data_IF_127519052573
#
_entry.id   IF_127519052573
#
_cell.length_a   1.000
_cell.length_b   1.000
_cell.length_c   1.000
_cell.angle_alpha   90.00
_cell.angle_beta   90.00
_cell.angle_gamma   90.00
#
_symmetry.space_group_name_H-M   'P 1'
#
loop_
_entity.id
_entity.type
_entity.pdbx_description
1 polymer ?
#
# COMPACT_ATOMS: atom_id res chain seq x y z
N UNK A 1 22.94 18.16 -8.34
CA UNK A 1 21.74 17.44 -9.35
C UNK A 1 20.47 16.90 -8.71
N UNK A 2 20.11 16.39 -7.79
CA UNK A 2 18.92 16.18 -6.91
C UNK A 2 18.47 16.70 -5.62
N UNK A 3 19.55 17.67 -5.58
CA UNK A 3 19.25 18.84 -4.68
C UNK A 3 18.52 20.45 -5.95
N UNK A 4 18.87 20.68 -6.82
CA UNK A 4 18.82 21.40 -7.83
C UNK A 4 17.27 20.89 -8.13
N UNK A 5 16.73 19.86 -8.48
CA UNK A 5 15.26 19.00 -8.47
C UNK A 5 14.20 19.71 -7.43
N UNK A 6 15.05 20.05 -6.19
CA UNK A 6 14.01 20.42 -4.91
C UNK A 6 13.70 21.91 -5.07
N UNK A 7 14.34 22.70 -5.41
CA UNK A 7 14.70 24.03 -5.78
C UNK A 7 13.54 24.51 -6.81
N UNK A 8 13.42 23.90 -7.96
CA UNK A 8 12.92 24.63 -9.11
C UNK A 8 11.42 23.83 -9.36
N UNK A 9 10.65 22.81 -7.82
CA UNK A 9 9.37 22.88 -8.12
C UNK A 9 8.86 22.81 -6.75
N UNK A 10 8.89 23.54 -6.12
CA UNK A 10 8.24 23.95 -4.98
C UNK A 10 7.14 24.73 -5.12
N UNK A 11 5.91 23.75 -4.97
CA UNK A 11 4.66 24.02 -4.49
C UNK A 11 4.02 24.88 -4.93
N UNK A 12 4.24 26.16 -5.68
CA UNK A 12 3.97 26.72 -6.50
C UNK A 12 2.66 26.59 -7.83
N UNK A 13 3.54 25.57 -8.60
CA UNK A 13 3.36 25.44 -10.41
C UNK A 13 2.65 24.31 -10.31
N UNK A 14 1.97 23.65 -9.63
CA UNK A 14 0.82 22.76 -9.72
C UNK A 14 -0.59 23.12 -9.74
N UNK A 15 -1.00 24.12 -9.35
CA UNK A 15 -2.26 24.71 -9.74
C UNK A 15 -2.37 25.36 -10.57
N UNK A 16 -1.32 26.12 -11.40
CA UNK A 16 -1.65 26.94 -12.26
C UNK A 16 -1.41 26.19 -14.00
N UNK A 17 -0.60 24.99 -14.48
CA UNK A 17 -0.84 24.31 -15.14
C UNK A 17 -2.12 23.48 -15.40
N UNK A 18 -2.59 23.07 -14.28
CA UNK A 18 -3.62 22.59 -14.62
C UNK A 18 -5.03 23.43 -15.02
N UNK A 19 -5.10 24.42 -15.17
CA UNK A 19 -6.06 25.15 -15.36
C UNK A 19 -6.26 26.03 -16.67
N UNK A 20 -5.46 25.15 -17.25
CA UNK A 20 -5.92 25.25 -19.24
C UNK A 20 -5.84 24.16 -20.42
N UNK A 21 -7.09 24.10 -20.36
CA UNK A 21 -7.08 22.95 -21.82
C UNK A 21 -7.76 21.87 -21.54
N UNK A 22 -8.90 21.89 -21.33
CA UNK A 22 -10.09 20.18 -20.87
C UNK A 22 -10.81 20.00 -22.07
N UNK A 23 -10.69 20.36 -23.07
CA UNK A 23 -10.97 20.03 -24.62
C UNK A 23 -10.60 18.97 -25.44
N UNK A 24 -8.80 18.87 -24.52
CA UNK A 24 -8.53 17.95 -25.28
C UNK A 24 -8.09 15.95 -24.46
N UNK A 25 -8.77 16.00 -22.89
CA UNK A 25 -8.89 15.38 -22.68
C UNK A 25 -9.30 13.78 -22.58
N UNK A 26 -8.71 13.45 -23.07
CA UNK A 26 -9.18 11.62 -23.46
C UNK A 26 -7.75 10.84 -23.08
N UNK A 27 -6.51 11.58 -22.73
CA UNK A 27 -5.58 10.44 -21.95
C UNK A 27 -4.94 11.58 -21.08
N UNK A 28 -4.90 11.22 -19.81
CA UNK A 28 -3.60 11.42 -18.84
C UNK A 28 -2.24 11.78 -19.42
N UNK A 29 -1.58 12.70 -19.53
CA UNK A 29 -0.27 12.82 -20.07
C UNK A 29 0.35 12.68 -19.53
N UNK A 30 0.91 11.51 -19.66
CA UNK A 30 1.76 10.53 -18.83
C UNK A 30 2.99 10.92 -18.58
N UNK A 31 3.33 12.01 -19.60
CA UNK A 31 4.77 13.05 -19.39
C UNK A 31 4.86 13.94 -18.12
N UNK A 32 3.22 14.20 -17.25
CA UNK A 32 3.26 14.51 -15.88
C UNK A 32 3.95 13.87 -14.95
N UNK A 33 4.17 12.69 -15.22
CA UNK A 33 4.47 11.40 -14.16
C UNK A 33 6.37 11.23 -14.35
N UNK A 34 6.97 11.30 -13.10
CA UNK A 34 8.16 11.08 -12.89
C UNK A 34 8.53 9.77 -13.59
N UNK A 35 9.41 9.81 -14.99
CA UNK A 35 9.51 9.19 -15.78
C UNK A 35 9.58 7.65 -15.37
N UNK A 36 10.44 7.16 -14.19
CA UNK A 36 10.26 5.70 -13.82
C UNK A 36 8.99 5.57 -12.93
N UNK A 37 8.23 6.45 -13.07
CA UNK A 37 6.45 6.08 -12.54
C UNK A 37 5.59 5.82 -13.81
N UNK A 38 6.27 6.46 -14.46
CA UNK A 38 5.41 6.34 -16.33
C UNK A 38 5.51 4.71 -16.14
N UNK A 39 7.11 4.24 -16.41
CA UNK A 39 7.29 2.86 -16.73
C UNK A 39 6.84 1.59 -16.03
N UNK A 40 6.81 1.81 -14.58
CA UNK A 40 6.41 1.38 -14.20
C UNK A 40 4.82 1.55 -13.63
N UNK A 41 4.28 1.87 -13.96
CA UNK A 41 2.77 2.16 -14.51
C UNK A 41 2.21 1.32 -15.89
N UNK A 42 3.21 1.80 -16.83
CA UNK A 42 2.67 0.64 -17.73
C UNK A 42 3.36 -1.18 -17.77
N UNK A 43 3.96 -1.53 -16.93
CA UNK A 43 4.19 -2.63 -16.44
C UNK A 43 3.55 -3.28 -15.62
N UNK A 44 3.02 -2.29 -14.31
CA UNK A 44 1.81 -3.07 -13.45
C UNK A 44 0.57 -3.16 -14.00
N UNK A 45 0.11 -2.91 -15.02
CA UNK A 45 -1.30 -3.21 -15.89
C UNK A 45 -1.49 -4.58 -15.62
N UNK A 46 -2.75 -4.98 -14.77
CA UNK A 46 -3.17 -5.98 -14.15
C UNK A 46 -3.10 -7.59 -14.99
N UNK A 47 -2.02 -8.49 -15.16
CA UNK A 47 -2.54 -10.20 -15.12
C UNK A 47 -3.19 -10.72 -14.29
N UNK A 48 -4.49 -10.44 -14.31
CA UNK A 48 -5.07 -11.42 -13.79
C UNK A 48 -4.68 -11.63 -11.79
N UNK A 49 -5.00 -10.71 -11.07
CA UNK A 49 -5.12 -10.69 -9.62
C UNK A 49 -6.07 -11.38 -8.83
N UNK A 50 -5.88 -13.27 -8.51
CA UNK A 50 -6.77 -13.92 -8.09
C UNK A 50 -7.18 -13.25 -6.21
N UNK A 51 -8.59 -13.48 -6.32
CA UNK A 51 -9.31 -12.62 -4.76
C UNK A 51 -8.27 -13.37 -3.93
N UNK A 52 -7.67 -12.25 -3.05
CA UNK A 52 -7.69 -12.32 -1.67
C UNK A 52 -8.53 -12.78 -0.75
N UNK A 53 -7.99 -13.95 -0.38
CA UNK A 53 -8.45 -14.95 0.60
C UNK A 53 -8.64 -14.09 1.94
N UNK A 54 -10.02 -13.20 2.45
CA UNK A 54 -10.04 -12.84 3.11
C UNK A 54 -9.89 -13.91 4.78
N UNK A 55 -8.92 -13.27 5.46
CA UNK A 55 -8.49 -14.01 6.84
C UNK A 55 -9.86 -13.93 7.50
N UNK A 56 -10.43 -14.91 7.41
CA UNK A 56 -11.68 -15.07 8.29
C UNK A 56 -11.06 -15.63 9.59
N UNK A 57 -11.86 -14.73 10.70
CA UNK A 57 -11.38 -14.41 12.00
C UNK A 57 -11.11 -15.70 13.19
N UNK A 58 -10.13 -16.36 13.49
CA UNK A 58 -10.12 -16.80 14.60
C UNK A 58 -11.37 -17.62 15.27
N UNK A 59 -11.91 -18.99 14.41
CA UNK A 59 -12.69 -19.80 15.14
C UNK A 59 -13.41 -19.36 16.48
N UNK A 60 -14.23 -19.15 17.41
CA UNK A 60 -14.87 -19.64 18.35
C UNK A 60 -14.42 -20.65 18.93
N UNK A 61 -13.63 -21.40 18.43
CA UNK A 61 -13.42 -23.04 19.05
C UNK A 61 -11.73 -22.81 19.91
N UNK A 62 -11.07 -21.47 19.66
CA UNK A 62 -9.59 -21.15 20.47
C UNK A 62 -10.10 -20.93 21.57
N UNK A 63 -11.41 -20.06 21.97
CA UNK A 63 -12.06 -19.78 23.20
C UNK A 63 -12.52 -20.70 24.29
N UNK A 64 -12.64 -21.65 23.71
CA UNK A 64 -13.11 -23.19 24.16
C UNK A 64 -12.24 -23.81 24.43
N UNK A 65 -11.18 -23.82 23.71
CA UNK A 65 -9.95 -24.57 24.30
C UNK A 65 -9.40 -23.73 24.94
N UNK A 66 -8.84 -22.85 25.18
CA UNK A 66 -8.40 -22.09 26.26
C UNK A 66 -9.36 -22.27 27.65
N UNK A 67 -10.49 -22.04 27.58
CA UNK A 67 -11.33 -22.40 28.88
C UNK A 67 -11.40 -23.30 29.41
N UNK A 68 -10.92 -24.50 28.96
CA UNK A 68 -11.12 -25.97 29.31
C UNK A 68 -9.86 -26.34 29.99
N UNK A 69 -8.62 -25.67 29.02
CA UNK A 69 -7.60 -26.23 29.71
C UNK A 69 -7.18 -24.97 30.97
N UNK A 70 -8.04 -23.56 31.65
CA UNK A 70 -8.17 -23.65 32.60
C UNK A 70 -8.47 -24.30 33.87
N UNK A 71 -9.62 -24.83 33.53
CA UNK A 71 -10.13 -26.02 33.88
C UNK A 71 -9.36 -26.76 34.24
N UNK A 72 -8.47 -28.07 34.14
CA UNK A 72 -7.87 -29.18 34.10
C UNK A 72 -6.61 -28.76 34.82
N UNK A 73 -6.43 -27.41 34.99
CA UNK A 73 -4.92 -26.65 35.27
C UNK A 73 -5.35 -26.52 36.84
N UNK A 74 -6.65 -25.58 36.91
CA UNK A 74 -6.90 -25.35 38.25
C UNK A 74 -7.54 -26.53 39.56
N UNK A 75 -8.12 -27.57 38.56
CA UNK A 75 -8.69 -28.66 39.80
C UNK A 75 -6.88 -29.77 39.93
N UNK A 76 -6.38 -29.60 39.26
CA UNK A 76 -5.02 -30.29 39.64
C UNK A 76 -4.19 -29.68 40.36
N UNK A 77 -4.59 -28.43 40.74
CA UNK A 77 -3.44 -27.63 41.85
C UNK A 77 -4.42 -27.51 43.42
N UNK A 78 -5.77 -28.00 43.02
CA UNK A 78 -6.96 -28.14 44.40
C UNK A 78 -6.03 -29.79 44.55
N UNK A 79 -5.84 -30.98 44.03
CA UNK A 79 -5.38 -31.64 44.17
C UNK A 79 -4.22 -32.04 44.99
N UNK A 80 -2.99 -30.99 44.67
CA UNK A 80 -1.67 -31.28 45.03
C UNK A 80 -1.76 -30.35 46.24
N UNK A 81 -2.18 -29.27 46.42
CA UNK A 81 -2.09 -28.43 47.57
C UNK A 81 -2.81 -28.42 48.85
N UNK A 82 -4.29 -29.13 48.47
CA UNK A 82 -5.22 -29.50 49.74
C UNK A 82 -4.56 -30.03 51.23
N UNK A 83 -3.54 -29.74 52.03
CA UNK A 83 -3.80 -29.90 53.20
C UNK A 83 -3.98 -28.48 53.98
N UNK A 84 -4.82 -28.40 54.67
CA UNK A 84 -4.77 -27.16 56.12
C UNK A 84 -5.05 -25.31 55.62
N UNK A 85 -5.31 -25.61 54.76
CA UNK A 85 -6.07 -24.03 54.33
C UNK A 85 -6.93 -23.47 53.67
N UNK A 86 -8.04 -23.91 54.59
CA UNK A 86 -9.66 -24.06 54.26
C UNK A 86 -9.96 -22.24 53.34
N UNK A 87 -8.68 -21.07 53.47
CA UNK A 87 -9.12 -19.68 52.93
C UNK A 87 -9.06 -19.84 51.94
N UNK A 88 -7.65 -20.31 51.08
CA UNK A 88 -7.73 -20.48 50.00
C UNK A 88 -8.59 -20.99 48.67
N UNK A 89 -8.86 -21.91 49.26
CA UNK A 89 -9.54 -22.94 48.02
C UNK A 89 -11.19 -22.07 47.84
N UNK A 90 -11.57 -21.53 48.78
CA UNK A 90 -12.90 -20.51 48.62
C UNK A 90 -12.72 -19.52 47.66
N UNK A 91 -11.49 -18.50 47.59
CA UNK A 91 -11.05 -17.46 46.76
C UNK A 91 -11.05 -18.35 45.21
N UNK A 92 -10.14 -19.57 44.78
CA UNK A 92 -10.00 -19.97 44.02
C UNK A 92 -11.21 -20.49 43.13
N UNK A 93 -11.94 -21.16 44.40
CA UNK A 93 -13.47 -21.73 43.68
C UNK A 93 -14.28 -20.39 42.96
N UNK A 94 -14.28 -19.03 43.87
CA UNK A 94 -15.18 -17.96 43.94
C UNK A 94 -14.53 -17.41 42.31
N UNK A 95 -12.44 -17.14 42.37
CA UNK A 95 -11.95 -16.86 40.98
C UNK A 95 -12.82 -17.83 39.38
N UNK A 96 -12.74 -19.07 39.66
CA UNK A 96 -13.10 -19.76 38.26
C UNK A 96 -14.47 -19.19 38.16
N UNK A 97 -15.19 -19.39 39.00
CA UNK A 97 -17.04 -19.13 39.28
C UNK A 97 -16.84 -17.59 37.96
N UNK A 98 -16.29 -16.37 38.40
CA UNK A 98 -16.09 -15.79 37.67
C UNK A 98 -16.05 -15.65 36.40
N UNK A 99 -14.81 -16.15 36.11
CA UNK A 99 -14.14 -16.15 34.67
C UNK A 99 -15.17 -16.98 34.18
N UNK A 100 -15.89 -18.38 34.26
CA UNK A 100 -16.66 -18.89 33.77
C UNK A 100 -17.99 -18.12 33.53
N UNK A 101 -18.71 -17.27 34.40
CA UNK A 101 -19.64 -16.57 34.45
C UNK A 101 -19.46 -15.56 32.88
N UNK A 102 -18.01 -15.24 32.99
CA UNK A 102 -17.56 -14.09 31.89
C UNK A 102 -17.51 -14.74 30.47
N UNK A 103 -17.49 -15.99 30.57
CA UNK A 103 -16.87 -17.04 29.64
C UNK A 103 -18.59 -17.23 29.22
N UNK A 104 -19.65 -17.20 29.79
CA UNK A 104 -20.82 -17.80 29.01
C UNK A 104 -21.57 -16.60 29.04
N UNK A 105 -21.56 -15.46 29.53
CA UNK A 105 -22.22 -14.51 28.96
C UNK A 105 -21.31 -13.48 27.86
N UNK A 106 -19.70 -13.57 27.48
CA UNK A 106 -19.92 -13.69 26.27
C UNK A 106 -20.10 -14.53 24.97
N UNK A 107 -20.04 -15.85 25.30
CA UNK A 107 -20.76 -16.97 24.25
C UNK A 107 -22.18 -16.36 23.97
N UNK A 108 -22.85 -16.01 25.12
CA UNK A 108 -24.30 -15.49 24.61
C UNK A 108 -24.53 -14.58 23.84
N UNK A 109 -23.81 -13.51 24.31
CA UNK A 109 -23.56 -12.13 23.10
C UNK A 109 -23.48 -12.37 22.01
N UNK A 110 -22.18 -13.49 21.90
CA UNK A 110 -21.94 -13.51 20.42
C UNK A 110 -22.74 -14.24 19.67
N UNK A 111 -23.52 -15.04 20.08
CA UNK A 111 -24.91 -16.04 20.14
C UNK A 111 -25.94 -15.48 20.00
N UNK A 112 -26.26 -14.57 20.48
CA UNK A 112 -27.52 -13.27 20.33
C UNK A 112 -27.23 -12.71 18.46
N UNK A 113 -25.80 -11.95 18.80
CA UNK A 113 -25.39 -10.91 17.62
C UNK A 113 -25.56 -12.41 16.07
N UNK A 114 -25.19 -13.56 16.51
CA UNK A 114 -25.42 -14.84 15.66
C UNK A 114 -27.07 -15.47 15.27
N UNK A 115 -27.76 -15.06 16.17
CA UNK A 115 -29.26 -15.41 15.91
C UNK A 115 -30.34 -14.61 16.07
N UNK A 116 -29.62 -12.87 15.98
CA UNK A 116 -30.40 -11.65 15.47
C UNK A 116 -31.02 -12.02 14.30
N UNK A 117 -31.91 -12.14 13.63
CA UNK A 117 -32.23 -12.12 12.35
C UNK A 117 -31.38 -11.26 11.34
N UNK A 118 -30.83 -11.51 9.86
CA UNK A 118 -30.22 -10.33 9.18
C UNK A 118 -31.08 -9.06 9.09
N UNK A 119 -30.51 -8.11 9.46
CA UNK A 119 -31.39 -7.02 9.36
C UNK A 119 -32.35 -6.47 8.19
N UNK A 120 -33.53 -6.98 7.50
CA UNK A 120 -34.36 -6.90 6.40
C UNK A 120 -33.97 -5.82 5.93
N UNK A 121 -33.26 -5.84 4.92
CA UNK A 121 -33.12 -4.21 4.40
C UNK A 121 -34.30 -4.14 3.76
N UNK A 122 -34.50 -2.88 3.40
CA UNK A 122 -35.82 -2.11 2.30
C UNK A 122 -34.75 -2.41 1.54
N UNK A 123 -35.75 -1.62 0.57
CA UNK A 123 -34.86 -1.56 -1.04
C UNK A 123 -33.89 -0.81 -1.34
N UNK A 124 -34.52 0.46 -0.49
CA UNK A 124 -33.70 1.73 -0.89
C UNK A 124 -32.63 1.17 0.00
N UNK A 125 -32.19 0.19 1.71
CA UNK A 125 -30.90 0.17 1.85
C UNK A 125 -29.88 -0.71 1.18
N UNK A 126 -30.87 -1.70 0.37
CA UNK A 126 -30.28 -2.42 -0.87
C UNK A 126 -29.39 -1.70 -1.84
N UNK A 127 -30.13 -0.83 -2.28
CA UNK A 127 -29.74 0.38 -3.14
C UNK A 127 -28.49 1.04 -2.45
N UNK A 128 -28.45 1.66 -1.48
CA UNK A 128 -27.69 1.92 -0.76
C UNK A 128 -25.89 1.08 -0.54
N UNK A 129 -26.58 -0.09 -0.22
CA UNK A 129 -25.38 -1.00 -0.08
C UNK A 129 -25.10 -1.64 -1.25
N UNK A 130 -25.65 -1.34 -2.18
CA UNK A 130 -24.91 -1.43 -3.80
C UNK A 130 -24.58 -0.82 -4.26
N UNK A 131 -24.95 0.68 -3.78
CA UNK A 131 -24.23 2.00 -4.27
C UNK A 131 -22.98 2.23 -3.51
N UNK A 132 -22.67 1.10 -2.06
CA UNK A 132 -21.41 1.39 -1.45
C UNK A 132 -20.67 0.13 -2.05
N UNK A 133 -20.98 -0.62 -2.63
CA UNK A 133 -20.26 -1.43 -3.72
C UNK A 133 -19.54 -1.06 -4.98
N UNK A 134 -17.71 -0.87 -4.51
CA UNK A 134 -17.64 -0.09 -5.46
C UNK A 134 -16.76 -1.20 -6.63
N UNK A 135 -17.75 -1.53 -7.51
CA UNK A 135 -17.51 -2.30 -8.71
C UNK A 135 -17.57 -1.41 -9.89
N UNK A 136 -16.49 -1.58 -10.12
CA UNK A 136 -15.99 -1.13 -11.92
C UNK A 136 -16.52 -2.03 -13.28
N UNK A 137 -17.44 -1.37 -13.99
CA UNK A 137 -17.69 -2.05 -15.13
C UNK A 137 -16.88 -3.10 -15.60
N UNK A 138 -16.49 -4.45 -15.27
CA UNK A 138 -15.67 -4.95 -16.01
C UNK A 138 -15.66 -5.63 -17.44
N UNK A 139 -17.01 -5.17 -18.01
CA UNK A 139 -17.70 -5.79 -19.34
C UNK A 139 -18.54 -4.97 -19.86
N UNK A 140 -18.43 -4.87 -21.15
CA UNK A 140 -19.04 -3.63 -21.70
C UNK A 140 -20.73 -3.87 -21.41
N UNK A 141 -21.35 -5.45 -21.12
CA UNK A 141 -22.54 -5.88 -20.83
C UNK A 141 -22.70 -4.86 -19.70
N UNK A 142 -22.10 -4.71 -18.43
CA UNK A 142 -22.22 -3.97 -17.15
C UNK A 142 -22.76 -2.63 -17.18
N UNK A 143 -22.40 -1.32 -18.44
CA UNK A 143 -22.94 -0.74 -18.60
C UNK A 143 -24.43 -0.13 -19.27
N UNK A 144 -24.60 -1.48 -18.94
CA UNK A 144 -26.40 -1.53 -19.40
C UNK A 144 -27.49 -0.75 -18.82
N UNK A 145 -28.99 -1.04 -19.13
CA UNK A 145 -30.26 -0.47 -18.56
C UNK A 145 -29.72 0.36 -17.28
N UNK A 146 -28.31 0.34 -16.22
CA UNK A 146 -29.16 0.67 -14.69
C UNK A 146 -28.33 2.40 -15.36
N UNK A 147 -27.73 2.67 -16.07
CA UNK A 147 -27.11 3.87 -16.10
C UNK A 147 -27.53 4.88 -16.57
N UNK A 148 -27.91 6.28 -16.40
CA UNK A 148 -29.11 7.33 -17.37
C UNK A 148 -28.20 7.99 -18.91
N UNK A 149 -26.30 7.88 -18.40
CA UNK A 149 -25.93 8.07 -19.70
C UNK A 149 -25.08 6.77 -20.18
N UNK A 150 -25.78 5.74 -19.97
CA UNK A 150 -25.67 4.67 -21.24
C UNK A 150 -24.89 4.55 -22.31
N UNK A 151 -25.42 5.58 -23.17
CA UNK A 151 -24.46 5.81 -24.55
C UNK A 151 -23.36 6.29 -24.70
N UNK A 152 -22.75 7.14 -23.77
CA UNK A 152 -22.30 8.15 -23.76
C UNK A 152 -20.73 6.74 -23.39
N UNK A 153 -21.11 6.23 -22.16
CA UNK A 153 -20.43 5.18 -21.74
C UNK A 153 -20.15 4.32 -22.25
N UNK A 154 -20.90 3.23 -23.01
CA UNK A 154 -20.68 2.32 -24.10
C UNK A 154 -19.49 3.17 -25.09
N UNK A 155 -20.24 3.81 -25.67
CA UNK A 155 -19.26 4.86 -26.92
C UNK A 155 -17.18 4.90 -26.28
N UNK A 156 -17.61 5.39 -25.07
CA UNK A 156 -15.73 5.84 -24.15
C UNK A 156 -15.27 4.38 -24.23
N UNK A 157 -16.05 3.20 -23.85
CA UNK A 157 -15.33 2.11 -23.75
C UNK A 157 -14.65 1.40 -25.00
N UNK A 158 -15.84 1.31 -26.01
CA UNK A 158 -16.05 1.32 -27.12
C UNK A 158 -14.30 2.03 -27.72
N UNK A 159 -14.03 3.02 -27.72
CA UNK A 159 -13.32 3.76 -27.75
C UNK A 159 -11.82 3.56 -27.72
N UNK A 160 -12.09 3.26 -26.11
CA UNK A 160 -10.99 2.67 -25.49
C UNK A 160 -10.48 1.01 -25.96
N UNK A 161 -11.64 0.46 -25.81
CA UNK A 161 -11.01 -1.05 -26.25
C UNK A 161 -10.47 -1.31 -27.61
N UNK A 162 -10.43 -0.31 -28.69
CA UNK A 162 -9.73 0.09 -29.67
C UNK A 162 -7.95 0.39 -29.59
N UNK A 163 -7.92 0.67 -28.46
CA UNK A 163 -6.41 0.86 -27.85
C UNK A 163 -6.43 0.10 -27.08
N UNK A 164 -6.69 -0.91 -26.05
CA UNK A 164 -6.20 -1.48 -24.96
C UNK A 164 -6.10 -3.43 -25.61
N UNK A 165 -7.05 -3.64 -26.67
CA UNK A 165 -6.55 -4.79 -26.97
C UNK A 165 -7.30 -6.20 -25.66
N UNK A 166 -6.61 -5.83 -24.81
CA UNK A 166 -7.28 -6.54 -23.26
C UNK A 166 -8.37 -6.36 -22.89
N UNK A 167 -9.32 -7.38 -22.83
CA UNK A 167 -10.99 -6.84 -22.06
C UNK A 167 -11.08 -6.83 -20.74
N UNK A 168 -10.30 -7.00 -19.63
CA UNK A 168 -10.69 -7.51 -17.90
C UNK A 168 -10.21 -6.64 -17.30
N UNK A 169 -9.88 -5.45 -17.69
CA UNK A 169 -9.69 -4.77 -16.67
C UNK A 169 -9.54 -2.96 -17.65
N UNK A 170 -10.72 -3.23 -18.61
CA UNK A 170 -10.58 -1.47 -19.41
C UNK A 170 -11.16 -0.12 -18.88
N UNK A 171 -11.53 -0.55 -17.52
CA UNK A 171 -12.07 0.49 -16.41
C UNK A 171 -11.03 1.26 -16.22
N UNK A 172 -9.86 1.40 -16.03
CA UNK A 172 -8.55 2.03 -16.10
C UNK A 172 -8.24 2.88 -16.96
N UNK A 173 -8.17 2.15 -17.90
CA UNK A 173 -7.76 2.98 -19.33
C UNK A 173 -9.47 3.90 -20.08
N UNK A 174 -10.73 3.64 -19.66
CA UNK A 174 -11.52 4.13 -20.00
C UNK A 174 -12.11 5.70 -19.48
N UNK A 175 -12.20 5.34 -18.02
CA UNK A 175 -12.16 6.77 -16.93
C UNK A 175 -10.70 6.94 -16.26
N UNK A 176 -10.67 8.55 -16.06
CA UNK A 176 -9.79 8.60 -15.52
C UNK A 176 -10.07 8.35 -13.91
N UNK A 177 -10.92 8.02 -13.47
CA UNK A 177 -11.44 7.93 -12.06
C UNK A 177 -10.84 6.35 -11.55
N UNK A 178 -10.87 5.88 -13.14
CA UNK A 178 -10.77 4.20 -12.32
C UNK A 178 -8.80 4.27 -12.44
N UNK A 179 -8.17 4.82 -13.72
CA UNK A 179 -6.93 5.36 -13.57
C UNK A 179 -5.92 6.05 -12.50
N UNK A 180 -7.06 6.88 -11.82
CA UNK A 180 -6.64 7.41 -10.34
C UNK A 180 -6.62 6.21 -9.53
N UNK A 181 -7.58 5.77 -9.18
CA UNK A 181 -7.46 4.45 -8.42
C UNK A 181 -6.19 3.54 -8.61
N UNK A 182 -5.53 3.23 -9.65
CA UNK A 182 -4.54 2.01 -9.93
C UNK A 182 -3.21 2.98 -9.43
N UNK A 183 -3.08 4.18 -9.64
CA UNK A 183 -1.97 5.23 -9.87
C UNK A 183 -1.49 5.00 -8.02
N UNK A 184 -2.90 5.20 -7.51
CA UNK A 184 -3.03 5.70 -5.85
C UNK A 184 -2.64 4.01 -5.38
N UNK A 185 -2.72 2.90 -6.07
CA UNK A 185 -2.76 1.54 -5.57
C UNK A 185 -1.08 1.34 -5.98
N UNK A 186 -0.53 1.50 -7.01
CA UNK A 186 0.73 1.88 -7.35
C UNK A 186 1.77 2.48 -6.14
N UNK A 187 0.95 3.54 -6.16
CA UNK A 187 2.18 4.46 -5.13
C UNK A 187 1.92 3.96 -3.82
N UNK A 188 0.91 3.49 -3.08
CA UNK A 188 1.07 2.73 -2.13
C UNK A 188 1.83 1.24 -2.32
N UNK A 189 1.69 0.67 -3.25
CA UNK A 189 2.51 -0.63 -3.18
C UNK A 189 3.87 -0.50 -3.08
N UNK A 190 4.08 0.93 -3.83
CA UNK A 190 5.91 1.34 -3.48
C UNK A 190 6.38 2.16 -1.98
N UNK A 191 5.65 2.99 -1.63
CA UNK A 191 5.43 2.86 -0.01
C UNK A 191 5.42 1.44 0.51
N UNK A 192 4.71 0.29 0.44
CA UNK A 192 5.48 -1.25 1.35
C UNK A 192 6.54 -1.34 0.72
N UNK A 193 7.01 -1.39 -0.28
CA UNK A 193 8.44 -1.64 -0.65
C UNK A 193 9.53 -1.08 -0.22
N UNK A 194 9.23 0.28 0.22
CA UNK A 194 10.09 0.82 0.84
C UNK A 194 10.96 0.40 2.05
N UNK A 195 12.21 0.70 2.18
CA UNK A 195 12.57 0.11 3.70
C UNK A 195 12.40 0.74 4.94
N UNK A 196 12.82 1.92 5.07
CA UNK A 196 11.85 3.02 5.67
C UNK A 196 10.37 2.26 6.21
N UNK A 197 9.77 2.47 5.38
CA UNK A 197 8.36 1.64 5.74
C UNK A 197 8.31 0.35 6.61
N UNK A 198 9.32 -0.92 5.98
CA UNK A 198 9.44 -2.23 6.24
C UNK A 198 10.34 -1.61 7.91
N UNK A 199 10.77 -0.77 8.00
CA UNK A 199 11.31 -0.53 9.12
C UNK A 199 10.97 0.07 10.73
N UNK A 200 11.10 -0.30 11.76
CA UNK A 200 10.30 0.03 12.79
C UNK A 200 10.65 2.24 12.79
N UNK A 201 11.11 2.64 12.20
CA UNK A 201 11.56 3.99 12.49
C UNK A 201 10.44 4.39 12.43
N UNK A 202 9.05 4.51 11.25
CA UNK A 202 8.27 5.42 11.23
C UNK A 202 7.28 4.96 11.68
N UNK A 203 7.15 3.46 12.39
CA UNK A 203 6.24 3.51 13.82
C UNK A 203 6.37 3.79 15.33
N UNK A 204 7.79 4.12 15.21
CA UNK A 204 7.93 4.92 16.89
C UNK A 204 8.22 6.24 16.73
N UNK A 205 8.39 6.99 15.58
CA UNK A 205 7.65 8.40 15.41
C UNK A 205 6.53 8.80 14.45
N UNK A 206 5.47 7.21 14.61
CA UNK A 206 4.31 7.45 14.29
C UNK A 206 3.54 8.57 12.83
N UNK A 207 4.62 8.14 12.15
CA UNK A 207 4.26 8.13 10.62
C UNK A 207 3.83 7.84 9.74
N UNK A 208 3.57 6.31 10.16
CA UNK A 208 3.32 5.63 9.29
C UNK A 208 1.55 6.60 9.30
N UNK A 209 1.17 5.88 7.84
CA UNK A 209 -0.13 6.32 7.14
C UNK A 209 -1.07 5.27 7.22
N UNK A 210 -2.29 5.42 7.40
CA UNK A 210 -3.29 3.67 6.82
C UNK A 210 -3.35 4.07 5.55
N UNK A 211 -2.11 3.65 5.00
CA UNK A 211 -2.42 2.94 3.44
C UNK A 211 -3.62 1.90 3.26
N UNK A 212 -4.35 1.38 3.47
CA UNK A 212 -5.75 0.53 3.02
C UNK A 212 -6.90 1.30 3.11
N UNK A 213 -6.97 2.22 4.25
CA UNK A 213 -8.30 2.96 4.67
C UNK A 213 -7.81 4.35 3.34
N UNK A 214 -6.55 4.37 3.37
CA UNK A 214 -6.16 5.69 2.11
C UNK A 214 -6.68 5.09 0.94
N UNK A 215 -6.35 4.16 0.48
CA UNK A 215 -7.08 3.28 -0.70
C UNK A 215 -8.23 3.14 -0.64
N UNK A 216 -9.17 2.83 0.14
CA UNK A 216 -10.38 2.33 0.11
C UNK A 216 -10.96 3.57 0.19
N UNK A 217 -10.46 4.69 0.69
CA UNK A 217 -11.67 6.07 0.23
C UNK A 217 -11.24 6.95 -0.96
N UNK A 218 -9.76 6.41 -1.62
CA UNK A 218 -9.61 7.44 -2.73
C UNK A 218 -10.30 6.18 -3.90
N UNK A 219 -10.65 4.83 -4.17
CA UNK A 219 -11.44 3.95 -4.68
C UNK A 219 -13.27 4.45 -4.41
N UNK A 220 -13.39 4.72 -3.16
CA UNK A 220 -15.42 4.90 -2.44
C UNK A 220 -15.46 6.49 -3.41
N UNK A 221 -14.55 7.39 -3.40
CA UNK A 221 -14.66 9.10 -3.80
C UNK A 221 -14.59 8.96 -5.30
N UNK A 222 -13.83 7.95 -6.24
CA UNK A 222 -12.94 8.37 -7.60
C UNK A 222 -14.66 7.32 -8.33
N UNK A 223 -15.06 6.14 -7.82
CA UNK A 223 -16.42 5.35 -8.01
C UNK A 223 -17.71 6.44 -7.74
N UNK A 224 -17.57 7.54 -7.18
CA UNK A 224 -18.49 8.18 -6.96
C UNK A 224 -18.93 9.70 -7.66
N UNK A 225 -17.52 9.82 -7.91
CA UNK A 225 -17.24 10.97 -9.32
C UNK A 225 -17.54 10.15 -10.49
N UNK A 226 -17.19 8.86 -10.62
CA UNK A 226 -17.71 8.33 -11.73
C UNK A 226 -19.06 7.78 -12.17
N UNK A 227 -19.73 7.77 -10.58
CA UNK A 227 -21.12 7.16 -10.42
C UNK A 227 -21.97 8.77 -11.01
N UNK A 228 -21.47 9.84 -10.97
CA UNK A 228 -21.83 11.40 -11.12
C UNK A 228 -21.98 11.69 -12.60
N UNK A 229 -20.73 11.02 -13.06
CA UNK A 229 -20.95 11.17 -14.72
C UNK A 229 -21.55 10.01 -15.45
N UNK A 230 -21.84 8.74 -14.69
CA UNK A 230 -22.90 7.96 -15.27
C UNK A 230 -23.99 8.07 -15.30
N UNK A 231 -24.86 8.84 -13.83
CA UNK A 231 -26.24 9.19 -14.21
C UNK A 231 -26.77 10.64 -14.10
N UNK A 232 -25.20 11.26 -15.09
CA UNK A 232 -25.85 12.50 -15.26
C UNK A 232 -26.83 12.20 -16.50
N UNK A 233 -27.79 12.70 -16.60
CA UNK A 233 -29.18 12.66 -17.89
C UNK A 233 -28.51 13.55 -18.90
N UNK A 234 -28.25 13.00 -20.12
CA UNK A 234 -28.23 14.66 -21.44
C UNK A 234 -29.71 15.36 -21.71
N UNK A 235 -29.74 16.22 -21.34
CA UNK A 235 -31.21 17.00 -21.91
C UNK A 235 -31.42 16.54 -23.52
N UNK A 236 -32.90 16.12 -23.82
CA UNK A 236 -33.51 16.00 -25.36
C UNK A 236 -34.45 16.32 -24.90
N UNK A 237 -34.19 17.37 -26.38
CA UNK A 237 -35.51 18.55 -26.61
C UNK A 237 -35.44 19.89 -26.27
N UNK A 238 -36.10 20.67 -26.23
CA UNK A 238 -36.53 21.89 -25.86
C UNK A 238 -37.78 22.16 -24.49
N UNK A 239 -37.42 23.25 -24.30
CA UNK A 239 -38.54 23.30 -23.21
C UNK A 239 -38.28 23.35 -21.49
N UNK A 240 -39.03 24.09 -20.76
CA UNK A 240 -38.74 23.97 -19.39
C UNK A 240 -38.08 22.78 -18.49
N UNK A 241 -38.56 21.66 -19.04
CA UNK A 241 -38.37 20.68 -18.04
C UNK A 241 -36.20 20.17 -18.84
N UNK A 242 -36.22 20.34 -20.07
CA UNK A 242 -35.02 20.22 -20.41
C UNK A 242 -34.23 20.68 -20.02
N UNK A 243 -34.25 22.21 -19.88
CA UNK A 243 -33.41 23.06 -18.86
C UNK A 243 -33.23 22.94 -17.96
N UNK A 244 -34.45 22.52 -17.11
CA UNK A 244 -34.16 22.27 -15.26
C UNK A 244 -33.19 21.00 -15.33
N UNK A 245 -33.94 20.05 -16.52
CA UNK A 245 -32.06 18.68 -16.25
C UNK A 245 -30.67 19.23 -16.83
N UNK A 246 -31.42 20.26 -17.86
CA UNK A 246 -29.40 20.36 -18.18
C UNK A 246 -28.81 21.28 -17.07
N UNK A 247 -29.58 22.27 -16.33
CA UNK A 247 -29.41 22.95 -14.83
C UNK A 247 -28.82 22.12 -14.22
N UNK A 248 -29.68 21.12 -13.64
CA UNK A 248 -28.99 19.79 -12.81
C UNK A 248 -28.14 19.34 -13.30
N UNK A 249 -28.15 18.66 -14.46
CA UNK A 249 -26.73 17.92 -14.73
C UNK A 249 -25.02 19.28 -14.72
N UNK A 250 -25.43 20.00 -14.96
CA UNK A 250 -24.30 21.33 -14.68
C UNK A 250 -23.90 21.15 -13.22
N UNK A 251 -24.45 21.37 -12.10
CA UNK A 251 -24.44 21.32 -10.93
C UNK A 251 -23.86 20.34 -10.23
N UNK A 252 -24.51 19.02 -10.81
CA UNK A 252 -23.68 17.58 -10.79
C UNK A 252 -22.11 17.73 -11.10
N UNK A 253 -22.13 18.15 -12.31
CA UNK A 253 -20.76 17.99 -13.25
C UNK A 253 -19.77 18.58 -12.50
N UNK A 254 -20.24 19.82 -12.40
CA UNK A 254 -19.21 20.88 -11.65
C UNK A 254 -19.12 20.43 -10.32
N UNK A 255 -19.78 20.10 -9.20
CA UNK A 255 -19.70 18.86 -8.05
C UNK A 255 -18.32 17.86 -8.49
N UNK A 256 -18.94 17.19 -9.19
CA UNK A 256 -17.87 15.69 -9.35
C UNK A 256 -16.47 16.57 -9.84
N UNK A 257 -16.54 17.64 -10.76
CA UNK A 257 -14.88 18.34 -10.94
C UNK A 257 -14.48 18.88 -9.68
N UNK A 258 -14.94 19.30 -8.52
CA UNK A 258 -14.61 20.07 -7.15
C UNK A 258 -14.27 18.67 -6.23
N UNK A 259 -14.88 17.38 -6.48
CA UNK A 259 -14.72 16.30 -5.60
C UNK A 259 -12.88 15.38 -6.42
N UNK A 260 -13.23 15.79 -7.62
CA UNK A 260 -11.97 14.88 -8.53
C UNK A 260 -11.09 16.05 -8.18
N UNK A 261 -11.03 17.40 -8.27
CA UNK A 261 -9.54 17.89 -8.12
C UNK A 261 -9.16 18.01 -6.45
N UNK A 262 -9.98 18.02 -5.34
CA UNK A 262 -9.93 17.03 -4.36
C UNK A 262 -9.34 15.68 -3.99
N UNK A 263 -9.59 14.73 -5.16
CA UNK A 263 -9.27 13.55 -5.07
C UNK A 263 -7.79 13.41 -5.72
N UNK A 264 -7.51 14.18 -6.41
CA UNK A 264 -6.02 14.43 -7.40
C UNK A 264 -5.14 14.50 -6.00
N UNK A 265 -5.39 15.74 -5.60
CA UNK A 265 -4.43 16.47 -4.17
C UNK A 265 -4.17 15.41 -3.24
N UNK A 266 -5.47 14.33 -3.32
CA UNK A 266 -5.61 13.60 -2.12
C UNK A 266 -3.56 12.21 -2.94
N UNK A 267 -4.28 12.16 -3.87
CA UNK A 267 -3.18 11.14 -4.76
C UNK A 267 -1.90 12.10 -4.29
N UNK A 268 -1.70 13.22 -4.95
CA UNK A 268 -0.58 13.73 -4.67
C UNK A 268 0.00 13.93 -3.55
N UNK A 269 -0.51 14.16 -2.59
CA UNK A 269 0.00 13.62 -0.83
C UNK A 269 0.52 12.28 -0.70
N UNK A 270 -0.20 11.03 -1.50
CA UNK A 270 0.60 9.90 -1.33
C UNK A 270 1.95 9.88 -2.20
N UNK A 271 1.97 10.74 -3.22
CA UNK A 271 3.25 10.99 -3.66
C UNK A 271 4.04 11.72 -2.88
N UNK A 272 3.83 12.89 -2.67
CA UNK A 272 4.65 13.94 -1.90
C UNK A 272 5.17 12.73 -0.49
N UNK A 273 4.14 11.58 -0.15
CA UNK A 273 4.62 10.87 1.26
C UNK A 273 5.65 9.89 0.89
N UNK A 274 5.40 9.19 -0.30
CA UNK A 274 6.73 8.33 -0.65
C UNK A 274 7.93 9.09 -1.06
N UNK A 275 7.62 10.68 -1.79
CA UNK A 275 9.36 12.08 -1.96
C UNK A 275 10.10 11.67 -0.65
N UNK A 276 8.69 12.08 0.76
CA UNK A 276 9.84 12.21 1.86
C UNK A 276 10.26 11.21 2.19
N UNK A 277 9.82 9.84 2.16
CA UNK A 277 10.23 8.77 3.08
C UNK A 277 12.16 8.06 2.18
N UNK A 278 12.14 8.47 0.61
CA UNK A 278 13.17 8.31 0.08
C UNK A 278 14.41 8.43 0.49
N UNK A 279 14.77 9.84 1.49
CA UNK A 279 15.82 10.41 2.01
C UNK A 279 16.41 9.03 2.91
N UNK A 280 15.34 8.69 3.91
CA UNK A 280 15.15 7.70 5.06
C UNK A 280 15.93 6.31 4.36
N UNK A 281 15.30 6.00 3.01
CA UNK A 281 15.52 4.76 2.44
C UNK A 281 17.10 4.74 2.52
N UNK A 282 17.19 6.42 1.78
CA UNK A 282 19.20 5.98 1.83
C UNK A 282 19.95 5.77 2.55
N UNK A 283 19.43 6.44 4.17
CA UNK A 283 20.27 6.65 5.17
C UNK A 283 20.03 5.09 5.82
N UNK A 284 19.25 3.90 5.59
CA UNK A 284 18.96 3.50 5.82
C UNK A 284 19.86 2.20 5.61
N UNK A 285 19.65 2.17 3.75
CA UNK A 285 20.92 1.50 3.08
C UNK A 285 22.35 1.25 3.44
N UNK A 286 22.69 3.09 3.53
CA UNK A 286 24.05 3.21 4.30
C UNK A 286 24.20 2.44 5.56
N UNK A 287 23.53 2.47 6.45
CA UNK A 287 23.56 1.91 7.53
C UNK A 287 23.69 0.42 7.54
N UNK A 288 22.98 -0.13 6.63
CA UNK A 288 22.95 -1.58 6.56
C UNK A 288 24.63 -1.88 5.77
N UNK A 289 25.06 -1.42 5.19
CA UNK A 289 26.44 -1.21 4.47
C UNK A 289 27.05 -1.74 5.44
N UNK A 290 27.22 -0.05 6.03
CA UNK A 290 28.02 0.12 7.50
C UNK A 290 28.63 -0.94 8.05
N UNK A 291 27.11 -1.69 8.58
CA UNK A 291 26.75 -3.06 9.36
C UNK A 291 27.68 -3.90 8.93
N UNK A 292 27.23 -4.11 7.53
CA UNK A 292 27.61 -5.31 7.18
C UNK A 292 29.41 -5.07 6.62
N UNK A 293 30.15 -4.14 6.51
CA UNK A 293 31.66 -3.44 6.39
C UNK A 293 32.13 -4.07 8.11
N UNK A 294 31.40 -3.61 9.12
CA UNK A 294 31.95 -4.04 10.32
C UNK A 294 32.11 -5.05 10.92
N UNK A 295 30.95 -5.92 10.27
CA UNK A 295 30.68 -7.48 11.00
C UNK A 295 31.72 -7.80 10.02
N UNK A 296 32.27 -7.69 9.05
CA UNK A 296 33.57 -8.69 8.46
C UNK A 296 34.96 -7.47 8.98
N UNK A 297 35.26 -7.70 10.58
CA UNK A 297 36.78 -7.25 10.95
C UNK A 297 37.29 -6.06 9.88
N UNK A 298 37.27 -5.45 9.39
CA UNK A 298 37.98 -4.56 8.04
C UNK A 298 39.67 -4.42 8.84
N UNK A 299 39.54 -3.84 10.25
CA UNK A 299 41.29 -3.65 10.70
C UNK A 299 41.65 -4.22 10.72
N UNK A 300 41.18 -5.99 11.12
CA UNK A 300 42.24 -6.77 10.52
C UNK A 300 43.05 -7.66 9.46
N UNK A 301 41.76 -7.00 8.43
CA UNK A 301 41.98 -7.16 6.87
C UNK A 301 43.28 -6.05 6.23
N UNK A 302 43.00 -4.41 6.88
CA UNK A 302 43.88 -3.43 6.49
C UNK A 302 44.94 -3.62 7.23
N UNK A 303 45.32 -4.27 8.43
CA UNK A 303 46.17 -4.29 9.41
C UNK A 303 47.49 -5.89 8.52
N UNK A 304 46.60 -6.89 8.29
CA UNK A 304 47.20 -7.94 7.53
C UNK A 304 47.80 -7.06 6.28
N UNK A 305 46.96 -6.58 5.20
CA UNK A 305 47.73 -5.75 3.97
C UNK A 305 48.83 -4.75 4.54
N UNK A 306 48.74 -3.81 5.16
CA UNK A 306 49.94 -3.49 5.93
C UNK A 306 50.96 -3.95 6.77
N UNK A 307 51.01 -5.51 6.90
CA UNK A 307 51.87 -6.69 7.22
C UNK A 307 52.35 -7.20 5.70
N UNK A 308 51.93 -7.70 4.94
CA UNK A 308 52.07 -7.56 3.89
C UNK A 308 52.83 -6.93 2.81
N UNK A 309 52.50 -5.40 3.16
CA UNK A 309 53.33 -4.46 1.60
C UNK A 309 54.36 -4.32 2.98
N UNK A 310 54.70 -4.48 3.67
CA UNK A 310 55.73 -4.20 4.97
C UNK A 310 56.58 -5.81 4.91
N UNK A 311 56.42 -6.94 4.62
CA UNK A 311 57.37 -7.98 4.21
C UNK A 311 57.72 -8.31 2.27
N UNK A 312 56.83 -7.42 1.69
CA UNK A 312 57.42 -7.36 0.24
C UNK A 312 58.28 -6.72 0.25
N UNK A 313 58.25 -5.35 0.99
CA UNK A 313 59.07 -4.46 0.63
C UNK A 313 60.91 -4.91 1.39
N UNK A 314 61.07 -5.61 2.47
CA UNK A 314 62.02 -6.37 3.20
C UNK A 314 62.30 -7.68 2.27
N UNK A 315 61.21 -8.49 1.25
CA UNK A 315 61.68 -8.96 0.18
C UNK A 315 62.65 -9.23 -0.72
N UNK A 316 61.49 -7.67 -1.56
CA UNK A 316 62.88 -7.25 -2.30
C UNK A 316 63.97 -6.24 -2.04
N UNK A 317 64.23 -6.02 -1.10
CA UNK A 317 65.57 -5.41 -0.51
C UNK A 317 66.08 -6.88 -0.44
N UNK A 318 65.69 -7.92 0.37
CA UNK A 318 66.68 -9.15 0.34
C UNK A 318 67.01 -9.76 -1.09
N UNK A 319 66.00 -9.61 -2.01
CA UNK A 319 66.16 -9.89 -3.08
C UNK A 319 67.39 -9.15 -4.20
N UNK A 320 67.30 -8.10 -4.22
CA UNK A 320 68.52 -6.87 -4.58
C UNK A 320 69.87 -7.16 -3.90
N UNK A 321 69.84 -7.48 -2.22
CA UNK A 321 71.16 -7.43 -2.28
C UNK A 321 71.67 -9.04 -2.19
N UNK A 322 70.92 -9.84 -2.66
CA UNK A 322 71.23 -11.12 -2.87
C UNK A 322 71.85 -11.53 -4.43
N UNK A 323 71.09 -10.44 -5.43
CA UNK A 323 71.26 -10.15 -6.50
C UNK A 323 72.65 -9.70 -6.66
N UNK A 324 72.95 -8.72 -5.62
CA UNK A 324 74.33 -8.37 -5.94
C UNK A 324 75.51 -8.62 -5.45
N UNK A 325 75.37 -9.60 -4.47
CA UNK A 325 76.31 -10.60 -3.83
C UNK A 325 76.15 -11.73 -5.12
N UNK A 326 75.46 -11.77 -6.06
CA UNK A 326 75.64 -12.73 -7.02
C UNK A 326 76.92 -12.15 -8.38
N UNK A 327 76.24 -10.64 -8.80
CA UNK A 327 77.36 -9.59 -9.18
C UNK A 327 78.58 -10.21 -8.99
N UNK A 328 78.84 -9.99 -7.49
CA UNK A 328 80.14 -9.77 -7.04
C UNK A 328 80.91 -10.73 -7.37
N UNK A 329 80.30 -11.96 -7.30
CA UNK A 329 81.02 -13.59 -7.39
C UNK A 329 81.45 -13.76 -9.01
N UNK A 330 80.45 -13.27 -9.49
CA UNK A 330 80.27 -13.32 -11.20
C UNK A 330 81.75 -12.33 -11.49
N UNK A 331 82.42 -11.25 -10.96
CA UNK A 331 83.03 -10.02 -11.33
C UNK A 331 84.11 -10.65 -10.86
N UNK A 332 84.21 -11.47 -9.96
CA UNK A 332 85.30 -12.15 -8.83
C UNK A 332 85.76 -13.50 -9.43
N UNK A 333 85.26 -14.14 -10.32
CA UNK A 333 85.40 -15.33 -11.62
C UNK A 333 85.97 -14.77 -12.55
N UNK A 334 85.85 -13.64 -13.23
CA UNK A 334 86.09 -13.37 -14.45
C UNK A 334 87.90 -12.69 -14.64
N UNK A 335 88.22 -12.32 -12.89
CA UNK A 335 89.77 -12.01 -12.89
C UNK A 335 90.38 -12.93 -12.65
#
# INVERSE_FOLDING_TARGET
MLNDLIDEYGGHVIAEKFNMSWASRVSMDLSQLPGELASRYVKAQPGRREPVKSYSGGSGGEFLAASISVWLFSGFWVAVFGDDSASWTWLLILGNFVLVLASFLGLKAILQIKRADPPKFSRSDRQLLRAAEFKWPAERHELGHEYLNRECLEKEWDTAAVYSGHASDLAAYVWREAQLVGLAEMLCDEIRASRSWRSELLSVHRARIDLEAGIADINCRAHRVWLAHANTAKPRGRGIVAQAVADYGSAVEFAAEVAWDALVYRVLLLAEYLAAIAPIDIVLHDLELLNAATKYNPDSFVQQLHVDAALGEFETHELVRRAQEIWGICEDLAE
#
